data_IF_275014943925
#
_entry.id   IF_275014943925
#
_cell.length_a   1.000
_cell.length_b   1.000
_cell.length_c   1.000
_cell.angle_alpha   90.00
_cell.angle_beta   90.00
_cell.angle_gamma   90.00
#
_symmetry.space_group_name_H-M   'P 1'
#
loop_
_entity.id
_entity.type
_entity.pdbx_description
1 polymer ?
#
# COMPACT_ATOMS: atom_id res chain seq x y z
N UNK A 1 11.14 -3.20 -20.78
CA UNK A 1 12.07 -2.47 -20.31
C UNK A 1 12.34 -2.05 -19.29
N UNK A 2 13.25 -2.30 -18.59
CA UNK A 2 13.70 -3.08 -16.86
C UNK A 2 13.09 -1.29 -16.16
N UNK A 3 13.25 -1.12 -15.10
CA UNK A 3 13.10 0.21 -14.45
C UNK A 3 14.43 0.71 -14.33
N UNK A 4 15.04 -0.68 -14.02
CA UNK A 4 16.67 0.25 -13.81
C UNK A 4 16.90 0.47 -15.07
N UNK A 5 16.88 0.48 -16.41
CA UNK A 5 17.45 1.24 -17.41
C UNK A 5 16.94 2.86 -17.18
N UNK A 6 16.03 3.34 -16.89
CA UNK A 6 15.34 4.57 -16.55
C UNK A 6 16.45 5.84 -15.48
N UNK A 7 17.14 4.90 -14.80
CA UNK A 7 17.44 5.42 -13.68
C UNK A 7 18.98 5.44 -13.79
N UNK A 8 19.58 5.14 -14.48
CA UNK A 8 21.42 5.48 -15.17
C UNK A 8 20.86 6.26 -16.67
N UNK A 9 19.92 6.23 -17.34
CA UNK A 9 19.91 8.00 -18.31
C UNK A 9 20.07 9.22 -17.68
N UNK A 10 19.52 9.24 -16.68
CA UNK A 10 19.75 10.67 -15.89
C UNK A 10 21.03 11.57 -15.42
N UNK A 11 22.04 10.15 -15.12
CA UNK A 11 23.36 10.59 -14.71
C UNK A 11 23.94 10.89 -15.86
N UNK A 12 23.90 10.89 -17.10
CA UNK A 12 24.33 10.85 -17.88
C UNK A 12 24.37 12.71 -18.78
N UNK A 13 23.48 13.71 -18.21
CA UNK A 13 23.49 14.75 -18.69
C UNK A 13 24.51 16.10 -18.07
N UNK A 14 24.53 15.79 -17.17
CA UNK A 14 25.80 16.67 -15.42
C UNK A 14 27.22 16.51 -15.65
N UNK A 15 27.63 16.07 -16.89
CA UNK A 15 29.25 15.56 -16.87
C UNK A 15 29.38 15.90 -17.89
N UNK A 16 29.13 17.09 -19.01
CA UNK A 16 29.59 17.91 -19.98
C UNK A 16 30.12 19.61 -19.13
N UNK A 17 30.86 19.74 -18.22
CA UNK A 17 31.47 21.08 -18.44
C UNK A 17 32.84 21.52 -18.99
N UNK A 18 33.24 22.14 -20.26
CA UNK A 18 33.98 23.08 -20.32
C UNK A 18 34.33 24.60 -19.84
N UNK A 19 35.31 24.62 -19.49
CA UNK A 19 35.46 26.14 -19.05
C UNK A 19 36.02 27.02 -19.92
N UNK A 20 36.06 28.37 -20.12
CA UNK A 20 37.23 29.32 -20.57
C UNK A 20 36.60 31.16 -20.62
N UNK A 21 37.21 31.93 -20.57
CA UNK A 21 37.14 32.82 -19.24
C UNK A 21 36.87 35.04 -19.46
N UNK A 22 37.03 34.89 -18.48
CA UNK A 22 36.69 36.59 -18.27
C UNK A 22 38.00 37.54 -18.97
N UNK A 23 37.41 38.74 -19.67
CA UNK A 23 38.24 39.57 -19.95
C UNK A 23 37.75 40.93 -19.18
N UNK A 24 38.26 41.66 -18.64
CA UNK A 24 38.53 43.72 -18.91
C UNK A 24 38.75 44.04 -19.91
N UNK A 25 38.54 45.44 -20.39
CA UNK A 25 38.84 46.51 -20.88
C UNK A 25 37.97 47.87 -20.34
N UNK A 26 38.19 48.78 -21.05
CA UNK A 26 38.21 49.85 -20.40
C UNK A 26 37.88 51.33 -21.52
N UNK A 27 37.41 52.57 -21.20
CA UNK A 27 37.22 53.63 -21.65
C UNK A 27 35.83 54.04 -22.52
N UNK A 28 35.52 55.34 -22.44
CA UNK A 28 35.52 56.38 -22.31
C UNK A 28 34.34 57.64 -21.74
N UNK A 29 34.59 59.00 -21.67
CA UNK A 29 33.91 59.81 -21.71
C UNK A 29 32.77 60.13 -22.77
N UNK A 30 31.70 60.65 -22.82
CA UNK A 30 30.71 62.99 -22.34
C UNK A 30 30.02 62.67 -22.49
N UNK A 31 29.09 63.93 -21.88
CA UNK A 31 28.49 65.04 -22.21
C UNK A 31 27.11 64.77 -22.88
N UNK A 32 26.03 64.89 -21.52
CA UNK A 32 24.84 66.31 -21.96
C UNK A 32 24.37 66.73 -23.06
N UNK A 33 22.90 66.39 -23.51
CA UNK A 33 21.62 67.31 -23.72
C UNK A 33 20.47 66.88 -23.13
N UNK A 34 19.90 68.17 -23.00
CA UNK A 34 18.41 68.58 -22.02
C UNK A 34 17.67 68.53 -23.58
N UNK A 35 16.43 68.15 -22.72
CA UNK A 35 14.97 68.59 -23.51
C UNK A 35 13.47 68.20 -22.58
N UNK A 36 13.23 69.01 -22.61
CA UNK A 36 11.13 69.28 -21.67
C UNK A 36 10.49 68.23 -22.36
N UNK A 37 9.79 68.01 -21.96
CA UNK A 37 7.97 67.93 -22.17
C UNK A 37 6.61 67.26 -20.99
N UNK A 38 6.32 68.66 -21.20
CA UNK A 38 4.83 68.51 -20.91
C UNK A 38 4.04 67.29 -20.20
N UNK A 39 3.29 68.01 -19.22
CA UNK A 39 1.91 67.48 -18.49
C UNK A 39 0.93 66.76 -19.31
N UNK A 40 0.07 65.63 -19.23
CA UNK A 40 -0.84 65.25 -19.81
C UNK A 40 -1.66 64.65 -19.39
N UNK A 41 -2.69 65.12 -18.35
CA UNK A 41 -3.92 64.64 -17.91
C UNK A 41 -4.56 63.22 -17.63
N UNK A 42 -4.84 63.53 -15.89
CA UNK A 42 -5.59 62.44 -15.28
C UNK A 42 -7.02 62.16 -16.03
N UNK A 43 -6.67 61.13 -16.39
CA UNK A 43 -8.37 60.43 -17.05
C UNK A 43 -9.28 59.30 -16.07
N UNK A 44 -10.22 59.98 -15.22
CA UNK A 44 -11.04 59.70 -14.52
C UNK A 44 -11.59 58.47 -15.01
N UNK A 45 -11.20 57.36 -14.61
CA UNK A 45 -11.65 56.33 -14.55
C UNK A 45 -13.03 56.14 -13.80
N UNK A 46 -14.28 56.14 -14.36
CA UNK A 46 -15.54 56.53 -13.73
C UNK A 46 -15.65 55.24 -12.95
N UNK A 47 -15.93 54.73 -11.85
CA UNK A 47 -16.37 54.33 -10.49
C UNK A 47 -17.30 53.09 -11.21
N UNK A 48 -16.71 52.15 -11.71
CA UNK A 48 -17.99 50.97 -12.10
C UNK A 48 -18.13 50.38 -10.66
N UNK A 49 -19.04 50.40 -10.13
CA UNK A 49 -20.17 50.39 -8.93
C UNK A 49 -19.69 49.08 -8.13
N UNK A 50 -18.65 49.07 -7.35
CA UNK A 50 -18.12 47.94 -7.07
C UNK A 50 -19.57 47.11 -6.75
N UNK A 51 -19.96 45.84 -7.05
CA UNK A 51 -19.76 44.63 -6.15
C UNK A 51 -19.08 44.79 -4.89
N UNK A 52 -19.09 45.71 -3.88
CA UNK A 52 -18.00 45.58 -2.67
C UNK A 52 -18.91 44.69 -1.84
N UNK A 53 -19.00 43.63 -2.14
CA UNK A 53 -19.26 42.84 -0.82
C UNK A 53 -17.97 42.26 -0.61
N UNK A 54 -17.04 42.76 0.52
CA UNK A 54 -15.59 42.74 0.88
C UNK A 54 -15.59 41.09 1.17
N UNK A 55 -15.59 40.02 0.90
CA UNK A 55 -15.52 38.99 1.02
C UNK A 55 -14.37 38.40 2.56
N UNK A 56 -13.43 39.83 2.17
CA UNK A 56 -13.26 39.55 3.97
C UNK A 56 -13.56 40.18 5.06
N UNK A 57 -14.45 39.34 5.60
CA UNK A 57 -15.58 40.02 6.86
C UNK A 57 -16.58 38.66 6.56
N UNK A 58 -16.98 38.16 6.20
CA UNK A 58 -18.27 37.18 6.44
C UNK A 58 -17.63 36.42 7.17
N UNK A 59 -18.57 36.05 8.12
CA UNK A 59 -18.47 35.08 9.52
C UNK A 59 -18.13 33.72 8.47
N UNK A 60 -19.25 33.19 8.11
CA UNK A 60 -19.06 32.05 7.17
C UNK A 60 -17.47 31.50 6.50
N UNK A 61 -16.76 32.80 5.99
CA UNK A 61 -15.49 32.50 5.21
C UNK A 61 -14.05 32.43 6.32
N UNK A 62 -14.64 32.16 7.81
CA UNK A 62 -13.27 32.57 8.66
C UNK A 62 -13.26 31.12 8.96
N UNK A 63 -12.79 30.40 8.51
CA UNK A 63 -11.65 28.95 8.68
C UNK A 63 -10.48 29.06 9.23
N UNK A 64 -9.64 29.93 8.99
CA UNK A 64 -8.33 29.91 9.76
C UNK A 64 -8.15 30.20 11.15
N UNK A 65 -9.37 30.23 12.03
CA UNK A 65 -9.37 30.25 13.11
C UNK A 65 -8.86 28.68 13.78
N UNK A 66 -9.61 27.70 13.18
CA UNK A 66 -9.61 26.30 13.73
C UNK A 66 -8.46 25.05 13.55
N UNK A 67 -7.55 25.90 12.68
CA UNK A 67 -6.36 25.63 12.16
C UNK A 67 -5.21 26.43 12.19
N UNK A 68 -4.96 27.11 13.18
CA UNK A 68 -4.13 28.44 13.14
C UNK A 68 -2.67 27.65 13.99
N UNK A 69 -2.89 27.10 15.13
CA UNK A 69 -1.94 26.40 15.98
C UNK A 69 -1.94 24.99 15.41
N UNK A 70 -0.58 24.43 15.82
CA UNK A 70 -0.21 23.43 15.48
C UNK A 70 -1.28 22.08 16.33
N UNK A 71 -1.45 22.03 17.07
CA UNK A 71 -2.60 21.11 18.77
C UNK A 71 -4.07 21.61 17.33
N UNK A 72 -4.36 22.90 17.34
CA UNK A 72 -5.89 22.64 16.73
C UNK A 72 -5.43 22.11 15.08
N UNK A 73 -4.88 22.14 14.33
CA UNK A 73 -4.44 21.23 13.40
C UNK A 73 -4.40 19.89 13.73
N UNK A 74 -3.84 19.21 14.35
CA UNK A 74 -4.25 17.99 15.16
C UNK A 74 -5.60 17.40 15.23
N UNK A 75 -6.32 18.53 15.82
CA UNK A 75 -7.86 18.12 15.94
C UNK A 75 -8.65 18.02 15.15
N UNK A 76 -8.26 18.59 13.95
CA UNK A 76 -9.19 18.63 12.65
C UNK A 76 -9.25 16.84 12.49
N UNK A 77 -8.26 16.29 12.21
CA UNK A 77 -8.43 14.83 12.15
C UNK A 77 -9.29 14.23 12.81
N UNK A 78 -10.34 13.25 12.07
CA UNK A 78 -10.79 12.42 12.63
C UNK A 78 -10.12 11.40 13.24
N UNK A 79 -8.93 10.63 13.32
CA UNK A 79 -8.05 9.55 13.04
C UNK A 79 -6.80 10.17 12.85
N UNK A 80 -5.83 9.95 14.30
CA UNK A 80 -4.80 9.94 14.40
C UNK A 80 -4.28 8.88 14.14
N UNK A 81 -2.71 8.81 13.69
CA UNK A 81 -2.06 7.45 13.16
C UNK A 81 -1.39 6.83 14.92
N UNK A 82 -1.66 5.84 14.89
CA UNK A 82 -1.08 5.16 15.93
C UNK A 82 -0.07 3.65 15.63
N UNK A 83 0.61 3.61 16.51
CA UNK A 83 1.36 2.21 15.77
C UNK A 83 0.52 0.64 15.63
N UNK A 84 -0.53 0.94 16.47
CA UNK A 84 -1.26 -0.58 16.65
C UNK A 84 -2.04 -0.58 15.12
N UNK A 85 -2.02 0.49 14.47
CA UNK A 85 -3.21 0.57 13.37
C UNK A 85 -1.93 -0.05 12.01
N UNK A 86 -0.37 -0.25 12.43
CA UNK A 86 0.44 -0.82 11.57
C UNK A 86 0.45 -2.38 11.10
N UNK A 87 0.24 -2.55 9.96
CA UNK A 87 0.81 -4.07 10.09
C UNK A 87 1.39 -4.46 8.85
N UNK A 88 2.79 -4.98 9.37
CA UNK A 88 3.95 -5.07 8.64
C UNK A 88 4.38 -6.31 7.66
N UNK A 89 4.16 -6.14 6.25
CA UNK A 89 4.33 -7.19 5.62
C UNK A 89 5.34 -8.26 5.43
N UNK A 90 5.80 -9.35 5.35
CA UNK A 90 6.99 -10.49 5.57
C UNK A 90 7.04 -11.07 4.16
N UNK A 91 7.85 -11.14 3.38
CA UNK A 91 8.29 -12.41 2.81
C UNK A 91 9.37 -12.97 3.11
N UNK A 92 8.76 -14.79 3.38
CA UNK A 92 8.61 -15.79 3.92
C UNK A 92 9.68 -16.58 2.95
N UNK A 93 11.02 -16.88 3.03
CA UNK A 93 11.55 -17.95 1.67
C UNK A 93 11.33 -19.05 2.15
N UNK A 94 11.36 -20.35 1.41
CA UNK A 94 11.28 -21.62 1.67
C UNK A 94 13.27 -22.18 1.96
N UNK A 95 13.51 -21.24 1.74
CA UNK A 95 15.63 -21.31 2.86
C UNK A 95 15.54 -21.08 3.48
N UNK A 96 15.78 -21.70 5.07
CA UNK A 96 16.02 -21.35 6.40
C UNK A 96 16.84 -20.31 6.71
N UNK A 97 18.00 -19.94 5.89
CA UNK A 97 19.25 -18.89 6.14
C UNK A 97 18.87 -17.81 5.22
N UNK A 98 18.24 -17.90 4.54
CA UNK A 98 18.05 -16.81 3.30
C UNK A 98 17.44 -15.58 4.28
N UNK A 99 18.27 -14.52 3.18
CA UNK A 99 18.17 -12.98 3.54
C UNK A 99 18.75 -12.29 2.19
N UNK A 100 17.52 -12.20 1.55
CA UNK A 100 17.77 -11.85 -0.06
C UNK A 100 17.19 -10.32 0.00
N UNK A 101 18.14 -9.41 -0.10
CA UNK A 101 17.51 -8.06 -0.36
C UNK A 101 16.49 -7.94 -1.65
N UNK A 102 15.19 -7.35 -2.07
CA UNK A 102 14.57 -7.18 -3.05
C UNK A 102 14.58 -6.03 -3.72
N UNK A 103 15.52 -5.82 -4.89
CA UNK A 103 15.70 -4.42 -5.20
C UNK A 103 14.88 -3.45 -5.85
N UNK A 104 13.50 -3.72 -6.44
CA UNK A 104 12.16 -3.10 -6.88
C UNK A 104 11.63 -2.35 -5.09
N UNK A 105 12.24 -3.07 -4.42
CA UNK A 105 11.50 -2.88 -2.99
C UNK A 105 12.07 -2.28 -2.11
N UNK A 106 12.72 -1.10 -1.55
CA UNK A 106 13.75 -0.26 -0.82
C UNK A 106 13.63 -1.05 0.14
N UNK A 107 14.84 -1.48 0.71
CA UNK A 107 15.17 -2.05 2.23
C UNK A 107 14.16 -3.05 2.63
N UNK A 108 13.32 -3.94 1.93
CA UNK A 108 12.93 -4.95 1.93
C UNK A 108 13.60 -6.17 1.64
N UNK A 109 13.34 -7.44 2.16
CA UNK A 109 14.20 -8.69 2.20
C UNK A 109 12.99 -10.01 2.10
N UNK A 110 13.45 -10.83 1.09
CA UNK A 110 12.75 -12.18 1.57
C UNK A 110 13.66 -12.52 2.22
N UNK A 111 13.31 -13.61 3.74
CA UNK A 111 13.51 -13.95 4.52
C UNK A 111 13.51 -15.23 4.72
N UNK A 112 14.55 -16.37 5.10
CA UNK A 112 14.37 -17.72 5.59
C UNK A 112 13.78 -17.20 7.24
N UNK A 113 13.31 -18.80 8.11
CA UNK A 113 12.75 -18.61 9.10
C UNK A 113 13.97 -18.59 10.40
N UNK A 114 15.05 -18.84 9.85
CA UNK A 114 16.25 -18.89 11.31
C UNK A 114 16.52 -17.45 11.28
N UNK A 115 16.33 -16.27 10.12
CA UNK A 115 16.07 -14.43 10.32
C UNK A 115 14.83 -14.23 10.59
N UNK A 116 13.86 -14.28 10.47
CA UNK A 116 12.50 -13.80 11.36
C UNK A 116 12.48 -13.60 12.84
N UNK A 117 12.91 -14.81 14.16
CA UNK A 117 13.46 -13.91 15.09
C UNK A 117 14.06 -12.67 15.57
N UNK A 118 15.81 -12.49 14.77
CA UNK A 118 16.53 -11.40 14.98
C UNK A 118 15.48 -10.23 14.45
N UNK A 119 14.82 -10.37 13.06
CA UNK A 119 14.82 -9.63 12.50
C UNK A 119 13.36 -8.69 13.72
N UNK A 120 12.35 -9.17 13.67
CA UNK A 120 11.16 -9.11 14.62
C UNK A 120 10.71 -8.45 15.84
N UNK A 121 12.26 -8.85 16.83
CA UNK A 121 12.62 -8.40 17.85
C UNK A 121 12.68 -7.38 18.35
N UNK A 122 13.44 -6.55 17.71
CA UNK A 122 13.64 -5.13 17.62
C UNK A 122 12.57 -4.59 17.43
N UNK A 123 11.65 -4.66 16.14
CA UNK A 123 10.71 -3.84 15.65
C UNK A 123 8.98 -4.03 16.74
N UNK A 124 9.13 -5.06 17.53
CA UNK A 124 8.48 -6.11 18.39
C UNK A 124 8.63 -4.70 19.92
N UNK A 125 9.74 -4.93 19.94
CA UNK A 125 10.25 -3.88 21.27
C UNK A 125 9.89 -2.25 20.55
N UNK A 126 9.83 -1.76 19.45
CA UNK A 126 9.87 -0.61 19.10
C UNK A 126 8.23 -0.48 18.62
N UNK A 127 7.26 -1.32 19.37
CA UNK A 127 5.51 -1.37 19.17
C UNK A 127 4.94 -1.89 18.08
N UNK A 128 5.88 -2.69 17.10
CA UNK A 128 4.71 -3.63 16.48
C UNK A 128 3.94 -4.46 16.96
N UNK A 129 3.11 -4.16 16.42
CA UNK A 129 1.25 -4.88 17.08
C UNK A 129 1.23 -6.30 16.03
N UNK A 130 1.27 -5.94 14.26
CA UNK A 130 0.79 -6.78 13.70
C UNK A 130 1.99 -6.89 12.55
N UNK A 131 2.06 -8.52 11.87
CA UNK A 131 2.81 -9.00 10.58
C UNK A 131 1.38 -9.40 9.55
N UNK A 132 1.66 -9.22 8.49
CA UNK A 132 0.73 -10.21 7.27
C UNK A 132 1.66 -10.93 6.38
N UNK A 133 1.77 -12.25 6.59
CA UNK A 133 2.97 -12.96 5.98
C UNK A 133 2.29 -13.42 4.83
N UNK A 134 3.63 -12.90 3.37
CA UNK A 134 3.41 -14.06 2.56
C UNK A 134 4.65 -15.19 1.97
N UNK A 135 4.40 -16.10 1.68
CA UNK A 135 5.19 -17.13 1.24
C UNK A 135 5.80 -17.17 -0.08
N UNK A 136 7.34 -17.37 0.06
CA UNK A 136 7.94 -16.96 -1.10
C UNK A 136 8.51 -18.60 -1.36
N UNK A 137 7.98 -19.51 -1.71
CA UNK A 137 8.64 -20.39 -1.95
C UNK A 137 9.63 -20.62 -3.39
N UNK A 138 10.39 -20.66 -3.66
CA UNK A 138 11.17 -20.97 -4.60
C UNK A 138 12.00 -22.44 -4.64
N UNK A 139 12.14 -23.19 -4.09
CA UNK A 139 12.20 -25.00 -4.12
C UNK A 139 12.18 -25.29 -5.90
N UNK A 140 12.62 -26.12 -6.58
CA UNK A 140 12.45 -26.19 -7.68
C UNK A 140 11.11 -27.54 -7.10
N UNK A 141 10.35 -27.50 -7.47
CA UNK A 141 9.12 -28.40 -7.64
C UNK A 141 7.96 -27.78 -6.54
N UNK A 142 8.14 -26.65 -5.81
CA UNK A 142 7.69 -25.92 -4.56
C UNK A 142 6.27 -25.39 -5.66
N UNK A 143 6.22 -25.22 -7.09
CA UNK A 143 4.73 -25.08 -7.80
C UNK A 143 4.16 -25.88 -8.39
N UNK A 144 3.00 -25.95 -8.24
CA UNK A 144 1.98 -27.05 -9.25
C UNK A 144 0.29 -26.41 -9.81
N UNK A 145 0.36 -26.69 -10.58
CA UNK A 145 -1.01 -25.89 -11.25
C UNK A 145 -2.16 -25.73 -9.82
N UNK A 146 -2.00 -26.50 -9.14
CA UNK A 146 -2.89 -26.33 -8.28
C UNK A 146 -2.60 -25.49 -6.23
N UNK A 147 -1.62 -25.23 -6.75
CA UNK A 147 -0.94 -24.61 -5.59
C UNK A 147 -0.67 -25.86 -4.20
N UNK A 148 0.10 -26.54 -4.47
CA UNK A 148 -0.56 -27.68 -3.22
C UNK A 148 -0.04 -27.21 -2.42
N UNK A 149 1.35 -26.67 -1.97
CA UNK A 149 2.43 -26.15 -1.19
C UNK A 149 1.88 -25.10 -0.56
N UNK A 150 0.68 -24.39 -0.57
CA UNK A 150 -0.25 -23.25 -0.06
C UNK A 150 0.29 -23.42 1.07
N UNK A 151 -0.46 -24.56 1.69
CA UNK A 151 -0.71 -24.94 3.00
C UNK A 151 -0.29 -25.97 3.38
N UNK A 152 1.26 -26.30 2.88
CA UNK A 152 2.30 -27.71 3.22
C UNK A 152 2.58 -26.93 5.09
N UNK A 153 2.43 -27.93 5.36
CA UNK A 153 3.15 -27.68 6.93
C UNK A 153 4.24 -27.46 7.58
N UNK A 154 4.93 -27.76 6.53
CA UNK A 154 6.28 -27.57 6.29
C UNK A 154 6.86 -25.82 5.45
N UNK A 155 5.77 -25.27 4.49
CA UNK A 155 5.57 -24.59 4.11
C UNK A 155 6.45 -23.23 4.86
N UNK A 156 6.83 -22.00 4.34
CA UNK A 156 6.87 -21.13 4.76
C UNK A 156 6.23 -20.58 6.02
N UNK A 157 4.88 -20.31 5.30
CA UNK A 157 3.94 -19.76 6.23
C UNK A 157 3.60 -20.61 7.42
N UNK A 158 3.16 -21.60 7.19
CA UNK A 158 2.86 -22.19 8.48
C UNK A 158 4.27 -22.51 9.54
N UNK A 159 5.06 -22.65 8.78
CA UNK A 159 6.06 -22.92 9.70
C UNK A 159 6.47 -21.46 10.59
N UNK A 160 6.31 -20.14 10.09
CA UNK A 160 6.72 -18.63 10.48
C UNK A 160 5.16 -18.58 11.56
N UNK A 161 4.36 -19.30 10.87
CA UNK A 161 3.01 -19.08 12.27
C UNK A 161 3.61 -19.94 13.49
N UNK A 162 3.98 -21.16 13.48
CA UNK A 162 4.26 -21.95 14.70
C UNK A 162 5.25 -20.66 15.36
N UNK A 163 6.35 -20.39 14.87
CA UNK A 163 7.49 -19.82 15.51
C UNK A 163 7.61 -18.07 15.91
N UNK A 164 6.02 -17.97 15.47
CA UNK A 164 5.85 -16.00 16.18
C UNK A 164 4.78 -16.39 16.85
N UNK A 165 4.23 -17.60 16.98
CA UNK A 165 3.42 -17.90 17.92
C UNK A 165 3.68 -18.18 19.59
N UNK A 166 5.53 -18.72 19.42
CA UNK A 166 6.05 -19.40 20.02
C UNK A 166 7.21 -18.05 20.69
N UNK A 167 7.28 -17.41 19.87
CA UNK A 167 8.37 -16.18 20.26
C UNK A 167 7.61 -15.19 20.14
N UNK A 168 6.82 -14.17 19.97
CA UNK A 168 5.74 -13.03 19.99
C UNK A 168 4.69 -13.37 20.29
N UNK A 169 3.92 -13.98 21.75
CA UNK A 169 2.76 -14.68 21.76
C UNK A 169 1.96 -13.46 21.94
N UNK A 170 2.29 -12.01 21.45
CA UNK A 170 1.33 -10.81 21.55
C UNK A 170 1.28 -10.37 20.35
N UNK A 171 1.85 -10.63 19.20
CA UNK A 171 1.85 -10.71 18.37
C UNK A 171 1.32 -11.02 17.13
N UNK A 172 0.53 -10.07 16.35
CA UNK A 172 -1.01 -10.42 15.90
C UNK A 172 -0.26 -10.72 14.54
N UNK A 173 -0.90 -12.17 13.98
CA UNK A 173 -0.60 -12.59 12.91
C UNK A 173 -1.59 -12.68 11.84
N UNK A 174 -1.34 -11.98 10.74
CA UNK A 174 -2.11 -11.94 9.22
C UNK A 174 -1.38 -13.09 8.58
N UNK A 175 -2.51 -14.24 7.91
CA UNK A 175 -2.23 -15.02 6.79
C UNK A 175 -2.22 -14.60 5.65
N UNK A 176 -2.13 -14.37 4.50
CA UNK A 176 -2.41 -13.88 3.14
C UNK A 176 -2.89 -15.55 2.24
N UNK A 177 -4.09 -15.20 2.10
CA UNK A 177 -4.77 -16.33 1.31
C UNK A 177 -4.91 -16.27 0.03
N UNK A 178 -3.89 -16.92 -1.04
CA UNK A 178 -3.81 -17.32 -2.60
C UNK A 178 -3.08 -18.15 -2.86
N UNK A 179 -3.18 -18.79 -4.17
CA UNK A 179 -2.51 -19.65 -4.96
C UNK A 179 -1.19 -18.55 -5.95
N UNK A 180 -1.58 -17.40 -6.15
CA UNK A 180 -0.61 -16.68 -6.92
C UNK A 180 1.11 -17.10 -6.33
N UNK A 181 1.42 -16.91 -5.64
CA UNK A 181 2.79 -17.40 -4.73
C UNK A 181 3.27 -18.83 -4.97
N UNK A 182 2.29 -19.74 -5.36
CA UNK A 182 2.69 -21.26 -5.31
C UNK A 182 2.16 -22.10 -6.66
N UNK A 183 0.90 -21.16 -7.63
CA UNK A 183 0.77 -21.85 -8.72
C UNK A 183 2.14 -21.66 -9.60
N UNK A 184 2.38 -23.09 -10.96
CA UNK A 184 3.29 -22.61 -11.72
C UNK A 184 2.72 -22.01 -12.88
N UNK A 185 1.74 -21.22 -12.64
CA UNK A 185 1.40 -20.61 -13.68
C UNK A 185 0.99 -18.88 -13.06
N UNK A 186 1.47 -18.68 -11.85
CA UNK A 186 1.48 -17.22 -11.16
C UNK A 186 0.03 -16.52 -11.32
N UNK A 187 -1.77 -17.68 -11.25
CA UNK A 187 -2.86 -17.10 -11.18
C UNK A 187 -3.23 -17.36 -9.86
N UNK A 188 -4.19 -16.38 -9.29
CA UNK A 188 -4.66 -16.36 -7.98
C UNK A 188 -5.97 -17.97 -7.78
N UNK A 189 -5.85 -18.45 -8.62
CA UNK A 189 -6.66 -19.98 -8.77
C UNK A 189 -6.53 -20.43 -9.77
N UNK A 190 -7.23 -21.72 -9.32
CA UNK A 190 -6.89 -23.07 -10.52
C UNK A 190 -7.91 -22.41 -11.34
N UNK A 191 -6.82 -22.69 -12.67
CA UNK A 191 -7.67 -22.56 -14.38
C UNK A 191 -7.61 -23.98 -15.01
N UNK A 192 -8.84 -23.59 -16.19
CA UNK A 192 -9.98 -24.30 -16.59
C UNK A 192 -8.33 -24.60 -17.67
N UNK A 193 -8.45 -25.90 -18.49
CA UNK A 193 -8.14 -25.45 -19.96
C UNK A 193 -8.03 -24.75 -20.92
N UNK A 194 -9.07 -24.04 -20.88
CA UNK A 194 -9.04 -23.03 -22.09
C UNK A 194 -8.22 -21.43 -21.26
N UNK A 195 -7.43 -21.96 -20.02
CA UNK A 195 -6.47 -21.03 -19.07
C UNK A 195 -7.49 -19.66 -18.54
N UNK A 196 -8.71 -20.01 -18.76
CA UNK A 196 -9.71 -18.96 -17.75
C UNK A 196 -9.80 -19.56 -16.15
N UNK A 197 -9.81 -18.90 -15.32
CA UNK A 197 -10.08 -19.02 -14.04
C UNK A 197 -11.68 -20.28 -13.53
N UNK A 198 -10.99 -20.88 -12.72
CA UNK A 198 -12.51 -22.33 -12.36
C UNK A 198 -12.40 -21.50 -11.14
N UNK A 199 -13.44 -20.55 -11.60
CA UNK A 199 -13.78 -20.12 -9.56
C UNK A 199 -14.16 -21.23 -8.45
N UNK A 200 -15.05 -22.41 -8.52
CA UNK A 200 -15.48 -23.21 -8.15
C UNK A 200 -14.39 -24.00 -7.11
N UNK A 201 -13.72 -24.55 -7.88
CA UNK A 201 -12.39 -25.60 -7.31
C UNK A 201 -11.31 -24.26 -6.77
N UNK A 202 -10.97 -23.23 -7.32
CA UNK A 202 -10.26 -22.06 -6.73
C UNK A 202 -10.96 -21.64 -5.01
N UNK A 203 -12.18 -21.67 -4.95
CA UNK A 203 -12.89 -20.96 -3.79
C UNK A 203 -12.43 -22.40 -2.95
N UNK A 204 -12.97 -23.17 -3.84
CA UNK A 204 -12.55 -24.84 -2.15
C UNK A 204 -11.01 -24.72 -1.83
N UNK A 205 -9.97 -24.53 -3.01
CA UNK A 205 -8.84 -24.78 -2.62
C UNK A 205 -8.33 -23.71 -1.49
N UNK A 206 -8.57 -22.32 -1.78
CA UNK A 206 -8.74 -21.06 -1.07
C UNK A 206 -8.99 -21.32 0.48
N UNK A 207 -10.23 -21.76 0.29
CA UNK A 207 -11.08 -22.35 1.78
C UNK A 207 -10.09 -23.60 2.56
N UNK A 208 -9.80 -24.01 1.85
CA UNK A 208 -8.54 -25.11 2.71
C UNK A 208 -7.62 -24.61 2.97
N UNK A 209 -6.91 -23.72 2.07
CA UNK A 209 -5.74 -22.80 2.53
C UNK A 209 -5.72 -21.87 3.98
N UNK A 210 -7.28 -21.26 3.93
CA UNK A 210 -7.12 -20.02 5.23
C UNK A 210 -7.44 -20.99 6.18
N UNK A 211 -8.27 -22.10 6.35
CA UNK A 211 -7.98 -23.19 7.29
C UNK A 211 -7.33 -23.96 7.51
N UNK A 212 -6.19 -24.25 6.57
CA UNK A 212 -4.90 -24.59 7.41
C UNK A 212 -4.00 -23.47 7.92
N UNK A 213 -3.65 -22.41 7.83
CA UNK A 213 -3.39 -20.97 8.92
C UNK A 213 -4.07 -21.08 9.55
N UNK A 214 -5.47 -20.82 9.64
CA UNK A 214 -5.98 -20.91 11.10
C UNK A 214 -5.53 -21.49 11.76
N UNK A 215 -5.60 -23.00 11.58
CA UNK A 215 -5.50 -24.52 12.16
C UNK A 215 -4.10 -24.11 12.56
N UNK A 216 -2.86 -23.77 12.23
CA UNK A 216 -1.48 -23.50 12.33
C UNK A 216 -1.49 -22.25 13.14
N UNK A 217 -2.31 -21.50 13.64
CA UNK A 217 -2.99 -20.34 14.67
C UNK A 217 -2.33 -19.21 14.00
N UNK A 218 -2.62 -18.40 12.84
CA UNK A 218 -3.30 -17.59 12.25
C UNK A 218 -3.95 -16.67 13.43
N UNK A 219 -4.11 -15.49 13.78
CA UNK A 219 -5.18 -15.10 14.13
C UNK A 219 -5.97 -14.35 13.39
N UNK A 220 -6.02 -13.87 11.95
CA UNK A 220 -6.55 -13.54 10.65
C UNK A 220 -5.66 -14.59 9.71
N UNK A 221 -6.92 -15.01 8.54
CA UNK A 221 -7.10 -14.94 7.04
C UNK A 221 -7.44 -14.02 6.23
N UNK A 222 -6.24 -13.61 5.36
CA UNK A 222 -6.51 -12.14 4.76
C UNK A 222 -6.27 -12.78 3.12
N UNK A 223 -7.96 -13.27 2.73
CA UNK A 223 -8.30 -13.67 1.36
C UNK A 223 -7.72 -12.31 0.02
N UNK A 224 -6.90 -12.68 -0.85
CA UNK A 224 -6.24 -11.84 -1.77
C UNK A 224 -6.71 -12.11 -3.30
N UNK A 225 -7.18 -13.22 -3.67
CA UNK A 225 -7.68 -13.80 -4.63
C UNK A 225 -8.32 -13.28 -5.60
N UNK A 226 -9.47 -12.62 -5.10
CA UNK A 226 -10.74 -12.10 -5.76
C UNK A 226 -11.67 -13.25 -6.36
N UNK A 227 -11.45 -14.45 -6.35
CA UNK A 227 -12.61 -14.89 -6.49
C UNK A 227 -13.64 -14.76 -6.12
N UNK A 228 -15.12 -14.86 -6.91
CA UNK A 228 -16.37 -14.87 -6.28
C UNK A 228 -16.78 -15.58 -5.07
N UNK A 229 -17.35 -15.59 -4.03
CA UNK A 229 -18.04 -16.52 -3.17
C UNK A 229 -16.69 -16.92 -2.27
N UNK A 230 -15.81 -16.28 -2.38
CA UNK A 230 -14.62 -17.31 -1.51
C UNK A 230 -14.28 -16.51 0.27
N UNK A 231 -15.38 -15.53 0.74
CA UNK A 231 -15.56 -15.10 1.85
C UNK A 231 -16.41 -16.35 2.80
N UNK A 232 -17.80 -16.46 2.17
CA UNK A 232 -18.32 -17.43 2.23
C UNK A 232 -17.82 -18.46 2.35
N UNK A 233 -17.48 -19.38 1.63
CA UNK A 233 -16.34 -20.77 1.69
C UNK A 233 -15.81 -20.61 2.71
N UNK A 234 -14.85 -19.59 3.25
CA UNK A 234 -13.82 -19.96 3.92
C UNK A 234 -14.54 -19.31 5.93
N UNK A 235 -15.94 -18.53 5.54
CA UNK A 235 -16.62 -18.35 6.66
C UNK A 235 -17.04 -19.54 6.91
N UNK A 236 -18.10 -20.45 6.53
CA UNK A 236 -18.33 -21.62 6.56
C UNK A 236 -17.65 -22.27 6.85
N UNK A 237 -16.14 -23.12 6.66
CA UNK A 237 -15.38 -24.14 6.65
C UNK A 237 -15.02 -23.67 8.21
N UNK A 238 -15.03 -21.93 8.86
CA UNK A 238 -14.48 -21.91 9.63
C UNK A 238 -15.59 -22.30 10.83
N UNK A 239 -16.24 -22.06 10.71
CA UNK A 239 -17.73 -22.32 11.78
C UNK A 239 -17.62 -23.82 11.68
N UNK A 240 -17.63 -24.74 10.68
CA UNK A 240 -17.96 -25.88 10.80
C UNK A 240 -16.49 -26.70 11.63
N UNK A 241 -15.01 -25.95 11.53
CA UNK A 241 -13.77 -26.33 12.46
C UNK A 241 -14.16 -26.07 13.62
N UNK A 242 -15.31 -25.00 14.13
CA UNK A 242 -15.26 -24.86 15.48
C UNK A 242 -14.01 -23.55 15.93
N UNK A 243 -13.72 -22.62 14.95
CA UNK A 243 -12.54 -21.78 14.93
C UNK A 243 -13.07 -20.54 14.72
N UNK A 244 -14.15 -20.00 14.25
CA UNK A 244 -14.85 -19.24 13.50
C UNK A 244 -14.66 -17.93 14.90
N UNK A 245 -14.90 -18.17 15.77
CA UNK A 245 -14.89 -17.11 16.86
C UNK A 245 -13.48 -17.04 17.40
N UNK A 246 -12.65 -17.34 16.78
CA UNK A 246 -11.05 -16.90 17.19
C UNK A 246 -9.74 -16.43 16.08
N UNK A 247 -10.34 -17.04 14.89
CA UNK A 247 -10.21 -16.31 13.69
C UNK A 247 -10.62 -15.21 12.97
N UNK A 248 -10.00 -13.90 12.62
CA UNK A 248 -10.45 -12.77 11.99
C UNK A 248 -10.14 -13.09 10.44
N UNK A 249 -11.29 -12.82 9.61
CA UNK A 249 -11.52 -12.98 8.32
C UNK A 249 -11.17 -11.51 7.79
N UNK A 250 -10.30 -11.73 6.88
CA UNK A 250 -9.82 -9.75 6.13
C UNK A 250 -10.08 -9.86 4.94
N UNK A 251 -10.86 -9.51 4.05
CA UNK A 251 -11.58 -9.85 2.77
C UNK A 251 -10.29 -9.00 2.18
N UNK A 252 -9.71 -8.71 1.23
CA UNK A 252 -9.09 -8.23 0.19
C UNK A 252 -10.37 -7.44 -0.74
N UNK A 253 -11.58 -7.07 -0.13
CA UNK A 253 -12.78 -6.70 -0.85
C UNK A 253 -13.04 -6.13 -2.32
N UNK A 254 -12.11 -4.94 -1.72
CA UNK A 254 -12.16 -3.78 -3.00
C UNK A 254 -9.89 -4.13 -3.82
N UNK A 255 -10.38 -5.29 -4.24
CA UNK A 255 -8.39 -5.14 -5.11
C UNK A 255 -8.69 -5.00 -6.46
N UNK A 256 -7.72 -3.56 -6.57
CA UNK A 256 -7.94 -3.49 -8.35
C UNK A 256 -6.74 -4.23 -9.30
N UNK A 257 -6.56 -4.29 -10.27
CA UNK A 257 -6.04 -4.42 -11.23
C UNK A 257 -4.84 -3.10 -11.78
N UNK A 258 -4.01 -3.66 -12.02
CA UNK A 258 -2.92 -2.22 -12.49
C UNK A 258 -1.62 -2.15 -12.03
N UNK A 259 -0.66 -1.08 -12.11
CA UNK A 259 0.76 -0.98 -12.45
C UNK A 259 1.44 -0.92 -10.97
N UNK A 260 0.59 -0.92 -10.18
CA UNK A 260 1.59 -0.68 -8.37
C UNK A 260 1.87 -1.56 -7.99
N UNK A 261 1.52 -3.26 -8.52
CA UNK A 261 2.39 -4.10 -7.88
C UNK A 261 3.62 -4.99 -8.55
N UNK A 262 4.28 -4.08 -9.35
CA UNK A 262 6.07 -4.37 -9.98
C UNK A 262 6.44 -4.98 -9.02
N UNK A 263 6.93 -4.07 -7.74
CA UNK A 263 8.10 -4.89 -7.15
C UNK A 263 7.19 -6.05 -5.58
N UNK A 264 6.38 -5.91 -5.76
CA UNK A 264 5.52 -7.23 -5.05
C UNK A 264 5.63 -8.36 -6.02
N UNK A 265 5.53 -8.21 -7.13
CA UNK A 265 5.71 -9.87 -7.74
C UNK A 265 7.19 -10.04 -7.84
N UNK A 266 7.98 -9.68 -7.79
CA UNK A 266 9.43 -9.27 -7.75
C UNK A 266 9.94 -10.26 -6.67
N UNK A 267 9.64 -9.44 -5.00
CA UNK A 267 9.42 -10.04 -3.84
C UNK A 267 9.17 -11.27 -3.84
N UNK A 268 7.58 -11.27 -3.99
CA UNK A 268 6.96 -13.12 -4.17
C UNK A 268 7.21 -13.93 -5.48
N UNK A 269 7.63 -13.94 -6.02
CA UNK A 269 8.09 -14.22 -7.38
C UNK A 269 7.22 -15.01 -8.02
N UNK A 270 5.63 -13.78 -8.29
CA UNK A 270 4.39 -14.24 -8.68
C UNK A 270 4.16 -13.96 -10.02
N UNK A 271 5.19 -13.20 -10.87
CA UNK A 271 5.02 -13.23 -12.21
C UNK A 271 3.77 -13.75 -12.70
N UNK A 272 2.56 -13.72 -13.46
CA UNK A 272 1.88 -14.77 -14.22
C UNK A 272 2.50 -15.11 -15.61
N UNK A 273 2.52 -16.66 -15.66
CA UNK A 273 3.40 -16.80 -16.94
C UNK A 273 2.63 -16.71 -18.03
N UNK A 274 1.58 -16.34 -18.37
CA UNK A 274 0.42 -15.71 -19.41
C UNK A 274 -0.37 -14.70 -18.63
N UNK A 275 -1.01 -13.76 -19.86
CA UNK A 275 -2.42 -12.76 -19.80
C UNK A 275 -1.53 -12.41 -18.81
N UNK A 276 -2.93 -11.76 -18.05
CA UNK A 276 -2.90 -10.98 -16.82
C UNK A 276 -4.31 -11.29 -15.82
N UNK A 277 -4.15 -10.63 -14.72
CA UNK A 277 -5.41 -10.89 -13.00
C UNK A 277 -6.09 -9.73 -13.96
N UNK A 278 -6.94 -9.11 -14.90
CA UNK A 278 -7.55 -8.32 -15.34
C UNK A 278 -9.11 -9.10 -14.82
N UNK A 279 -9.43 -10.35 -15.24
CA UNK A 279 -10.66 -11.16 -15.43
C UNK A 279 -11.40 -10.99 -13.85
N UNK A 280 -10.47 -11.02 -12.93
CA UNK A 280 -11.06 -11.41 -11.29
C UNK A 280 -10.45 -10.18 -10.84
N UNK A 281 -9.53 -9.40 -10.59
CA UNK A 281 -9.13 -8.42 -10.31
C UNK A 281 -9.82 -6.83 -10.75
N UNK A 282 -10.36 -6.14 -9.80
CA UNK A 282 -11.90 -5.42 -10.37
C UNK A 282 -10.47 -4.02 -11.67
N UNK A 283 -11.38 -3.31 -12.69
CA UNK A 283 -10.64 -2.85 -13.35
C UNK A 283 -10.46 -1.27 -12.76
N UNK A 284 -9.67 -0.26 -12.98
CA UNK A 284 -9.32 1.06 -12.12
C UNK A 284 -10.77 2.01 -12.49
N UNK A 285 -11.39 2.17 -13.24
CA UNK A 285 -12.17 2.44 -13.27
C UNK A 285 -13.78 2.22 -12.92
N UNK A 286 -13.58 0.55 -11.84
CA UNK A 286 -14.61 -0.03 -11.51
C UNK A 286 -15.27 0.12 -10.21
N UNK A 287 -15.59 1.86 -9.69
CA UNK A 287 -16.43 2.00 -8.72
C UNK A 287 -17.27 0.93 -7.90
N UNK A 288 -18.56 0.76 -9.43
CA UNK A 288 -19.51 0.06 -8.69
C UNK A 288 -19.51 -1.11 -8.02
N UNK A 289 -18.59 -2.10 -9.31
CA UNK A 289 -17.91 -3.30 -8.82
C UNK A 289 -17.34 -3.22 -7.31
N UNK A 290 -16.66 -2.34 -7.13
CA UNK A 290 -15.65 -2.30 -5.89
C UNK A 290 -16.82 -2.15 -5.12
N UNK A 291 -17.34 -1.44 -4.78
CA UNK A 291 -19.04 -1.10 -3.65
C UNK A 291 -20.02 -2.65 -3.71
N UNK A 292 -20.31 -3.16 -4.71
CA UNK A 292 -21.10 -4.57 -4.67
C UNK A 292 -19.99 -5.38 -4.62
N UNK A 293 -18.72 -5.67 -4.45
CA UNK A 293 -17.73 -6.83 -3.79
C UNK A 293 -17.38 -6.48 -2.36
N UNK A 294 -17.48 -5.06 -2.24
CA UNK A 294 -17.70 -4.46 -0.71
C UNK A 294 -18.66 -5.29 0.23
N UNK A 295 -20.06 -5.10 -0.20
CA UNK A 295 -21.63 -5.55 0.24
C UNK A 295 -21.84 -6.70 0.14
N UNK A 296 -20.88 -7.63 -0.82
CA UNK A 296 -21.16 -8.75 -1.01
C UNK A 296 -19.91 -9.51 0.13
N UNK A 297 -19.14 -9.03 0.30
CA UNK A 297 -17.93 -9.59 1.40
C UNK A 297 -18.44 -9.57 2.79
N UNK A 298 -19.12 -8.08 3.08
CA UNK A 298 -19.54 -8.19 4.52
C UNK A 298 -20.87 -9.04 4.62
N UNK A 299 -21.65 -9.31 3.22
CA UNK A 299 -23.01 -10.23 3.30
C UNK A 299 -22.16 -11.76 3.59
N UNK A 300 -21.72 -11.81 3.43
CA UNK A 300 -20.31 -12.73 2.77
C UNK A 300 -19.72 -13.32 4.43
N UNK A 301 -19.77 -12.57 5.61
CA UNK A 301 -19.47 -12.77 7.17
C UNK A 301 -17.41 -12.28 7.04
N UNK A 302 -17.22 -11.51 6.14
CA UNK A 302 -16.04 -10.57 6.63
C UNK A 302 -15.99 -10.27 7.98
N UNK A 303 -14.85 -9.77 8.42
CA UNK A 303 -14.70 -9.01 9.89
C UNK A 303 -13.80 -7.68 9.61
N UNK A 304 -13.28 -7.68 7.91
CA UNK A 304 -12.88 -6.72 8.06
C UNK A 304 -13.02 -6.51 6.72
N UNK A 305 -12.96 -5.15 6.01
CA UNK A 305 -12.70 -5.08 4.48
C UNK A 305 -11.51 -4.08 4.36
N UNK A 306 -11.27 -4.54 3.24
CA UNK A 306 -9.72 -4.09 2.73
C UNK A 306 -9.82 -3.60 1.15
N UNK A 307 -9.10 -2.04 1.07
CA UNK A 307 -9.05 -1.37 -0.14
C UNK A 307 -7.85 -1.73 -1.00
N UNK A 308 -7.46 -1.95 -1.96
CA UNK A 308 -5.56 -2.14 -2.28
C UNK A 308 -6.03 -1.71 -4.18
N UNK A 309 -5.18 -1.41 -4.51
CA UNK A 309 -4.10 -0.27 -3.71
C UNK A 309 -4.53 0.55 -2.52
N UNK A 310 -3.55 1.77 -2.18
CA UNK A 310 -4.38 3.02 -1.03
C UNK A 310 -4.54 3.96 -1.69
N UNK A 311 -3.13 4.72 -1.92
CA UNK A 311 -3.18 6.13 -2.55
C UNK A 311 -4.22 6.50 -3.99
N UNK A 312 -4.12 5.51 -4.74
CA UNK A 312 -4.83 5.87 -5.95
C UNK A 312 -6.15 5.67 -5.53
N UNK A 313 -6.91 4.96 -4.86
CA UNK A 313 -8.12 4.73 -4.64
C UNK A 313 -8.62 5.19 -3.32
N UNK A 314 -8.36 6.24 -2.73
CA UNK A 314 -8.40 6.71 -1.10
C UNK A 314 -10.21 6.88 -1.74
N UNK A 315 -10.94 7.31 -2.66
CA UNK A 315 -11.99 7.62 -3.07
C UNK A 315 -12.80 6.22 -2.49
N UNK A 316 -12.37 5.13 -3.22
CA UNK A 316 -12.57 3.31 -2.55
C UNK A 316 -12.97 3.41 -1.23
N UNK A 317 -11.89 4.04 -0.37
CA UNK A 317 -11.64 3.65 0.99
C UNK A 317 -12.55 4.09 1.61
N UNK A 318 -12.92 5.65 0.94
CA UNK A 318 -14.32 6.49 1.24
C UNK A 318 -15.78 5.39 1.25
N UNK A 319 -16.17 5.03 0.40
CA UNK A 319 -16.77 4.21 0.05
C UNK A 319 -16.82 3.20 0.69
N UNK A 320 -16.28 2.14 1.32
CA UNK A 320 -16.01 1.34 1.99
C UNK A 320 -16.04 1.67 3.43
N UNK A 321 -16.10 2.60 3.78
CA UNK A 321 -16.28 3.32 4.97
C UNK A 321 -17.95 3.66 5.05
N UNK A 322 -17.77 4.70 4.22
CA UNK A 322 -19.87 4.30 4.32
C UNK A 322 -20.13 3.04 3.98
N UNK A 323 -20.52 2.01 3.64
CA UNK A 323 -20.80 0.79 3.65
C UNK A 323 -20.71 0.29 4.56
N UNK A 324 -19.47 -0.11 4.95
CA UNK A 324 -18.82 -0.85 6.35
C UNK A 324 -18.74 0.29 7.57
N UNK A 325 -19.83 1.01 7.87
CA UNK A 325 -19.48 1.78 8.94
C UNK A 325 -19.19 1.69 10.41
N UNK A 326 -19.36 0.60 10.42
CA UNK A 326 -19.88 0.05 11.74
C UNK A 326 -18.12 -1.40 11.79
N UNK A 327 -17.41 -1.30 10.70
CA UNK A 327 -16.18 -2.54 10.80
C UNK A 327 -15.31 -1.62 10.46
N UNK A 328 -14.03 -2.29 10.61
CA UNK A 328 -12.74 -1.82 10.63
C UNK A 328 -13.01 -1.97 9.09
N UNK A 329 -12.05 -1.18 8.40
CA UNK A 329 -11.18 -0.49 7.00
C UNK A 329 -10.02 -0.71 6.90
N UNK A 330 -9.67 -1.23 6.29
CA UNK A 330 -8.24 -1.77 6.15
C UNK A 330 -7.71 -1.14 4.76
N UNK A 331 -6.67 -0.32 4.58
CA UNK A 331 -6.13 -0.21 3.39
C UNK A 331 -4.80 -0.75 3.36
N UNK A 332 -3.98 -1.08 2.35
CA UNK A 332 -3.10 -1.65 1.52
C UNK A 332 -2.02 -0.17 0.99
N UNK A 333 -1.25 0.28 1.30
CA UNK A 333 -0.12 1.01 0.94
C UNK A 333 0.73 0.31 -0.73
N UNK A 334 0.86 -0.29 -1.50
CA UNK A 334 1.37 -1.52 -2.01
C UNK A 334 2.47 -1.24 -2.54
N UNK A 335 3.34 -2.11 -2.94
CA UNK A 335 4.69 -2.34 -3.29
C UNK A 335 5.46 -0.95 -3.95
N UNK A 336 4.70 -1.13 -5.06
CA UNK A 336 4.63 0.28 -6.28
C UNK A 336 4.24 1.18 -5.79
N UNK A 337 3.46 1.51 -4.56
CA UNK A 337 3.50 3.35 -3.77
C UNK A 337 4.26 3.54 -3.29
N UNK A 338 4.64 2.42 -2.52
CA UNK A 338 6.03 2.71 -1.46
C UNK A 338 7.61 2.87 -2.33
N UNK A 339 7.64 1.99 -2.97
CA UNK A 339 9.20 2.72 -4.21
C UNK A 339 8.42 3.81 -4.69
N UNK A 340 7.70 4.04 -5.54
CA UNK A 340 7.35 5.29 -6.33
C UNK A 340 7.75 6.53 -5.16
N UNK A 341 7.40 6.69 -3.66
CA UNK A 341 7.60 7.78 -2.75
C UNK A 341 9.14 7.35 -2.25
N UNK A 342 9.74 6.59 -2.45
CA UNK A 342 11.12 6.65 -2.14
C UNK A 342 12.11 7.02 -3.32
N UNK A 343 11.28 6.96 -4.44
CA UNK A 343 12.08 7.13 -5.79
C UNK A 343 11.96 9.04 -5.75
N UNK A 344 10.27 9.27 -5.85
CA UNK A 344 9.94 11.01 -5.40
C UNK A 344 10.97 11.51 -4.69
N UNK A 345 11.32 11.55 -3.13
CA UNK A 345 12.62 11.26 -2.25
C UNK A 345 14.09 11.58 -2.55
N UNK A 346 14.26 10.17 -3.20
CA UNK A 346 15.70 10.04 -4.00
C UNK A 346 15.86 11.28 -5.16
N UNK A 347 14.73 11.73 -5.71
CA UNK A 347 14.89 13.02 -7.04
C UNK A 347 14.94 13.77 -6.24
N UNK A 348 14.82 14.20 -5.16
CA UNK A 348 15.00 15.38 -4.59
C UNK A 348 13.03 16.36 -4.70
N UNK A 349 12.24 15.52 -4.80
CA UNK A 349 10.51 16.14 -5.46
C UNK A 349 9.89 16.30 -4.15
N UNK A 350 10.48 15.88 -2.58
CA UNK A 350 9.87 15.84 -1.35
C UNK A 350 10.87 15.17 0.03
N UNK A 351 10.80 15.35 1.22
CA UNK A 351 10.98 14.42 2.00
C UNK A 351 10.71 13.07 2.24
N UNK A 352 11.42 12.30 2.11
CA UNK A 352 10.59 11.03 2.49
C UNK A 352 9.62 11.02 3.66
N UNK A 353 10.18 11.32 4.80
CA UNK A 353 9.34 10.87 6.06
C UNK A 353 7.76 11.75 6.17
N UNK A 354 8.05 13.34 5.42
CA UNK A 354 6.74 14.07 5.22
C UNK A 354 5.81 13.57 4.44
N UNK A 355 6.26 13.17 3.22
CA UNK A 355 5.05 12.37 2.26
C UNK A 355 5.17 10.83 3.17
N UNK A 356 5.77 10.51 3.49
CA UNK A 356 5.45 9.13 4.20
C UNK A 356 4.06 9.23 5.35
N UNK A 357 3.95 10.80 6.09
CA UNK A 357 3.52 10.60 6.87
C UNK A 357 1.73 11.41 6.21
N UNK A 358 2.10 12.08 5.17
CA UNK A 358 0.84 12.81 4.09
C UNK A 358 -0.02 11.91 3.52
N UNK A 359 0.74 10.68 2.82
CA UNK A 359 -0.09 9.39 2.72
C UNK A 359 -0.74 8.62 3.31
N UNK A 360 0.08 7.99 4.10
CA UNK A 360 -0.69 7.61 5.29
C UNK A 360 -1.83 8.17 6.20
N UNK A 361 -1.72 9.52 6.55
CA UNK A 361 -3.11 10.58 6.58
C UNK A 361 -3.85 10.32 5.53
N UNK A 362 -3.89 10.55 4.52
CA UNK A 362 -4.68 10.55 3.55
C UNK A 362 -5.38 9.22 3.48
N UNK A 363 -4.48 8.32 3.42
CA UNK A 363 -5.56 6.87 3.86
C UNK A 363 -6.25 6.81 4.92
N UNK A 364 -5.93 7.67 6.46
CA UNK A 364 -6.68 7.73 7.66
C UNK A 364 -8.00 8.37 7.41
N UNK A 365 -7.88 9.63 6.65
CA UNK A 365 -8.62 10.67 6.14
C UNK A 365 -10.19 10.55 5.63
N UNK A 366 -9.24 9.17 4.59
CA UNK A 366 -9.93 8.39 3.64
C UNK A 366 -11.42 7.25 4.19
N UNK A 367 -10.88 7.23 5.69
CA UNK A 367 -11.52 6.15 6.35
C UNK A 367 -11.51 4.73 7.27
N UNK A 368 -9.81 4.85 6.46
CA UNK A 368 -9.35 3.49 6.89
C UNK A 368 -9.28 3.68 8.51
N UNK A 369 -8.98 2.54 9.35
CA UNK A 369 -8.14 2.58 10.82
C UNK A 369 -7.06 1.52 10.82
N UNK A 370 -6.88 0.77 9.56
CA UNK A 370 -5.41 -0.09 9.98
C UNK A 370 -4.85 -0.05 8.11
N UNK A 371 -3.91 0.12 8.17
CA UNK A 371 -3.11 0.59 7.00
C UNK A 371 -1.49 -0.59 7.16
N UNK A 372 -1.85 -1.34 6.38
CA UNK A 372 -0.69 -2.21 5.91
C UNK A 372 0.35 -1.72 4.96
N UNK A 373 1.62 -1.19 5.34
CA UNK A 373 2.43 -0.65 4.79
C UNK A 373 3.93 -1.42 5.02
N UNK A 374 4.74 -0.91 3.93
CA UNK A 374 6.41 -0.94 4.36
C UNK A 374 6.97 -0.26 5.11
N UNK A 375 6.60 1.13 4.93
CA UNK A 375 6.96 2.02 6.11
C UNK A 375 6.56 1.98 7.35
N UNK A 376 6.14 0.82 7.85
CA UNK A 376 6.08 0.24 9.37
C UNK A 376 6.91 0.39 9.98
N UNK A 377 8.77 -0.36 9.77
CA UNK A 377 9.87 -0.09 10.68
C UNK A 377 10.33 1.21 10.81
N UNK A 378 9.56 2.59 10.40
CA UNK A 378 10.42 3.93 9.71
C UNK A 378 9.24 4.69 10.26
N UNK A 379 7.81 4.04 10.45
CA UNK A 379 6.89 4.99 11.54
C UNK A 379 6.95 4.09 13.11
N UNK A 380 7.71 3.11 13.47
CA UNK A 380 7.56 2.69 14.66
C UNK A 380 8.63 3.50 15.09
N UNK A 381 9.65 4.23 14.44
CA UNK A 381 10.61 4.75 14.98
C UNK A 381 10.61 6.42 14.87
N UNK A 382 9.09 6.99 14.30
CA UNK A 382 8.97 8.10 14.12
C UNK A 382 7.29 8.66 14.78
N UNK A 383 6.76 7.82 15.14
CA UNK A 383 5.56 8.11 15.94
C UNK A 383 6.25 7.78 17.04
N UNK A 384 5.96 9.06 18.03
CA UNK A 384 6.05 8.51 19.65
C UNK A 384 5.78 7.61 20.40
N UNK A 385 6.00 7.51 21.58
CA UNK A 385 5.70 6.18 22.09
C UNK A 385 3.88 6.43 22.66
#
# INVERSE_FOLDING_TARGET
MSFSSLVQDLSFRDSANDRRPINRAVSTASTIDDRRSHISRAMSYASTAATSVSIAGDISSQLHGGYAHPLARSWQAERQLTKAMLIYPLFISDQDDEEILIPSLPDQYRRGINKLVPFLEPLVRKGLRSVILFGVPMAPGAKDALGTAADDPKGPVMASIHLIRQRFPQLYIVADVCLCEYTSHGHCGILRDDGSLNNQLSVDRISDVAIAYAQAGAHCVAPSDMNDGRIRAIKLKLIESGIAHKTLLMSYAAKFSGCLYGPFRDAAGSVPSFGDRKCYQLPPGGRGLARRAIERDIGEGADIIMVKPAGQYLDIISDAKEIGKNMPIAAYQVSGEFAMLHAGAKAGVFDLKAIAFESTEGILRAGAGIVVSYFTPQFLDWLES
#
